data_IF_506608653648
#
_entry.id   IF_506608653648
#
_cell.length_a   1.000
_cell.length_b   1.000
_cell.length_c   1.000
_cell.angle_alpha   90.00
_cell.angle_beta   90.00
_cell.angle_gamma   90.00
#
_symmetry.space_group_name_H-M   'P 1'
#
loop_
_entity.id
_entity.type
_entity.pdbx_description
1 polymer ?
#
# COMPACT_ATOMS: atom_id res chain seq x y z
N UNK A 1 -1.53 -14.69 -26.93
CA UNK A 1 -1.00 -14.16 -26.35
C UNK A 1 -2.36 -13.53 -24.99
N UNK A 2 -1.54 -13.86 -24.08
CA UNK A 2 -2.61 -13.36 -22.53
C UNK A 2 -1.86 -12.26 -22.32
N UNK A 3 -3.67 -11.39 -21.91
CA UNK A 3 -3.09 -9.77 -21.18
C UNK A 3 -2.71 -10.37 -19.73
N UNK A 4 -1.77 -9.80 -19.01
CA UNK A 4 -1.90 -10.26 -17.79
C UNK A 4 -2.68 -9.19 -16.93
N UNK A 5 -3.86 -9.18 -16.05
CA UNK A 5 -4.55 -8.95 -15.09
C UNK A 5 -4.13 -7.43 -14.40
N UNK A 6 -3.18 -7.12 -14.85
CA UNK A 6 -2.55 -6.51 -12.77
C UNK A 6 -1.74 -5.33 -13.60
N UNK A 7 -2.95 -4.43 -14.65
CA UNK A 7 -2.84 -2.85 -14.89
C UNK A 7 -3.29 -2.59 -14.05
N UNK A 8 -2.69 -1.86 -12.69
CA UNK A 8 -3.00 -1.24 -11.69
C UNK A 8 -3.40 0.35 -12.00
N UNK A 9 -2.42 0.40 -13.05
CA UNK A 9 -2.93 1.96 -14.08
C UNK A 9 -4.44 2.14 -14.54
N UNK A 10 -4.87 2.96 -13.79
CA UNK A 10 -6.14 3.57 -14.58
C UNK A 10 -6.53 3.95 -15.92
N UNK A 11 -6.77 3.26 -17.31
CA UNK A 11 -6.54 3.84 -18.20
C UNK A 11 -7.58 5.28 -18.09
N UNK A 12 -8.27 5.28 -17.40
CA UNK A 12 -9.18 6.97 -17.96
C UNK A 12 -8.03 8.21 -16.76
N UNK A 13 -7.34 7.94 -15.90
CA UNK A 13 -6.47 8.57 -15.18
C UNK A 13 -4.87 8.47 -15.64
N UNK A 14 -4.95 9.02 -16.64
CA UNK A 14 -3.09 8.39 -17.15
C UNK A 14 -2.53 9.20 -15.67
N UNK A 15 -1.96 8.39 -15.50
CA UNK A 15 -0.51 9.00 -14.29
C UNK A 15 -1.11 8.54 -12.99
N UNK A 16 -1.94 7.94 -12.67
CA UNK A 16 -2.73 7.61 -11.53
C UNK A 16 -2.70 6.22 -11.14
N UNK A 17 -2.27 5.87 -10.09
CA UNK A 17 -2.39 4.62 -9.27
C UNK A 17 -3.88 4.60 -8.84
N UNK A 18 -4.48 3.27 -9.22
CA UNK A 18 -6.16 3.62 -8.04
C UNK A 18 -6.34 1.97 -7.46
N UNK A 19 -6.41 2.17 -6.15
CA UNK A 19 -6.54 0.88 -5.98
C UNK A 19 -8.02 0.52 -5.81
N UNK A 20 -8.09 -0.81 -6.35
CA UNK A 20 -9.24 -1.52 -6.75
C UNK A 20 -9.17 -3.12 -5.95
N UNK A 21 -10.38 -3.72 -5.43
CA UNK A 21 -9.90 -4.70 -4.72
C UNK A 21 -11.46 -5.35 -4.90
N UNK A 22 -12.00 -6.51 -4.90
CA UNK A 22 -13.34 -7.19 -4.88
C UNK A 22 -13.49 -6.98 -3.38
N UNK A 23 -12.61 -6.87 -2.06
CA UNK A 23 -12.73 -6.64 -0.70
C UNK A 23 -13.54 -5.51 -0.56
N UNK A 24 -13.73 -4.50 -1.48
CA UNK A 24 -14.04 -3.37 -1.32
C UNK A 24 -15.00 -2.94 -2.67
N UNK A 25 -16.27 -3.51 -3.34
CA UNK A 25 -17.00 -3.04 -4.05
C UNK A 25 -17.41 -2.01 -4.32
N UNK A 26 -17.31 -1.03 -5.37
CA UNK A 26 -17.84 -0.10 -5.76
C UNK A 26 -17.14 1.33 -5.01
N UNK A 27 -15.96 1.24 -4.70
CA UNK A 27 -14.77 2.00 -4.20
C UNK A 27 -13.31 1.92 -4.35
N UNK A 28 -13.07 2.94 -4.59
CA UNK A 28 -11.69 2.80 -5.00
C UNK A 28 -10.68 4.34 -4.47
N UNK A 29 -9.62 3.85 -4.24
CA UNK A 29 -8.21 4.97 -3.37
C UNK A 29 -7.38 5.23 -4.59
N UNK A 30 -7.05 6.94 -5.14
CA UNK A 30 -6.51 6.87 -6.12
C UNK A 30 -5.62 7.66 -5.25
N UNK A 31 -4.06 7.44 -6.10
CA UNK A 31 -2.78 8.43 -5.99
C UNK A 31 -2.37 8.74 -7.13
N UNK A 32 -1.83 10.12 -7.27
CA UNK A 32 -1.07 10.47 -8.78
C UNK A 32 0.22 9.97 -8.54
N UNK A 33 0.60 9.12 -9.57
CA UNK A 33 2.12 8.45 -9.96
C UNK A 33 2.90 10.06 -10.37
N UNK A 34 4.31 10.11 -9.34
CA UNK A 34 5.40 10.60 -10.08
C UNK A 34 5.93 9.74 -10.96
N UNK A 35 6.98 8.84 -10.75
CA UNK A 35 7.25 7.67 -10.65
C UNK A 35 7.39 6.92 -10.12
N UNK A 36 7.38 5.41 -11.13
CA UNK A 36 7.68 4.16 -10.51
C UNK A 36 9.10 3.90 -9.87
N UNK A 37 9.50 3.20 -8.87
CA UNK A 37 10.66 2.70 -8.50
C UNK A 37 11.06 1.31 -8.61
N UNK A 38 9.93 0.65 -8.66
CA UNK A 38 9.99 -0.92 -8.10
C UNK A 38 8.98 -1.22 -9.03
N UNK A 39 8.80 -2.44 -10.01
CA UNK A 39 7.90 -3.31 -10.11
C UNK A 39 8.12 -5.12 -10.60
N UNK A 40 7.84 -5.94 -9.53
CA UNK A 40 8.48 -6.92 -9.45
C UNK A 40 7.94 -8.31 -8.67
N UNK A 41 7.52 -8.86 -9.39
CA UNK A 41 6.88 -10.53 -9.09
C UNK A 41 7.72 -11.24 -8.01
N UNK A 42 7.57 -11.32 -6.74
CA UNK A 42 8.38 -12.16 -5.84
C UNK A 42 7.96 -13.95 -5.78
N UNK A 43 8.16 -14.61 -5.36
CA UNK A 43 7.69 -15.87 -5.27
C UNK A 43 6.16 -15.88 -4.18
N UNK A 44 5.58 -15.03 -3.60
CA UNK A 44 4.83 -15.01 -2.74
C UNK A 44 3.39 -13.72 -3.41
N UNK A 45 3.95 -12.66 -4.30
CA UNK A 45 3.25 -11.31 -4.09
C UNK A 45 3.78 -10.47 -5.05
N UNK A 46 2.94 -10.06 -5.96
CA UNK A 46 3.58 -8.70 -6.62
C UNK A 46 3.87 -7.81 -6.31
N UNK A 47 5.08 -7.14 -6.26
CA UNK A 47 5.18 -5.65 -5.52
C UNK A 47 5.61 -4.64 -6.68
N UNK A 48 4.68 -3.54 -5.71
CA UNK A 48 5.31 -2.31 -6.23
C UNK A 48 5.39 -1.17 -5.55
N UNK A 49 6.69 -0.34 -6.19
CA UNK A 49 6.77 0.82 -5.29
C UNK A 49 7.04 1.73 -6.28
N UNK A 50 6.14 2.88 -5.75
CA UNK A 50 6.21 4.31 -6.62
C UNK A 50 6.38 5.70 -5.58
N UNK A 51 6.63 7.03 -6.57
CA UNK A 51 6.91 7.86 -5.35
C UNK A 51 5.52 8.85 -6.07
N UNK A 52 4.45 8.97 -4.89
CA UNK A 52 3.19 9.85 -5.70
C UNK A 52 3.70 11.22 -5.05
N UNK A 53 2.66 12.14 -6.04
CA UNK A 53 3.04 13.63 -5.68
C UNK A 53 2.85 14.14 -4.32
N UNK A 54 2.29 13.43 -3.26
CA UNK A 54 1.82 14.43 -2.16
C UNK A 54 1.64 13.29 -1.08
N UNK A 55 1.90 12.26 -1.13
CA UNK A 55 2.13 11.34 0.00
C UNK A 55 3.11 10.33 0.06
N UNK A 56 4.47 11.39 -0.45
CA UNK A 56 5.39 10.45 -0.69
C UNK A 56 6.00 8.47 -1.41
N UNK A 57 6.74 7.92 -0.95
CA UNK A 57 7.00 6.61 -1.50
C UNK A 57 5.94 5.87 -0.58
N UNK A 58 5.08 4.82 -2.06
CA UNK A 58 4.03 3.93 -1.14
C UNK A 58 4.28 2.67 -1.95
N UNK A 59 4.48 1.42 -0.90
CA UNK A 59 4.55 0.56 -1.44
C UNK A 59 2.54 -0.10 -1.84
N UNK A 60 3.08 -1.09 -2.38
CA UNK A 60 1.61 -1.95 -3.02
C UNK A 60 2.04 -3.72 -2.97
N UNK A 61 1.33 -4.31 -2.31
CA UNK A 61 1.34 -5.45 -2.80
C UNK A 61 0.16 -5.94 -2.93
N UNK A 62 0.09 -7.05 -3.97
CA UNK A 62 -0.82 -7.31 -4.81
C UNK A 62 -1.79 -6.61 -5.02
N UNK A 63 -1.55 -5.27 -5.41
CA UNK A 63 -2.94 -4.46 -5.89
C UNK A 63 -3.27 -3.17 -4.95
N UNK A 64 -2.47 -3.59 -3.53
CA UNK A 64 -3.28 -2.98 -2.39
C UNK A 64 -2.09 -1.86 -1.61
N UNK A 65 -2.50 -1.25 -1.28
CA UNK A 65 -1.46 -0.28 -0.83
C UNK A 65 -1.14 -0.76 0.85
N UNK A 66 0.04 -0.84 0.94
CA UNK A 66 0.35 -1.16 2.64
C UNK A 66 0.61 -0.39 3.41
N UNK A 67 1.62 1.02 3.32
CA UNK A 67 1.66 2.15 3.60
C UNK A 67 2.19 3.07 2.46
N UNK A 68 1.92 4.33 2.70
CA UNK A 68 2.84 5.77 2.11
C UNK A 68 3.74 6.24 3.73
N UNK A 69 4.41 7.06 3.36
CA UNK A 69 4.87 7.92 3.77
C UNK A 69 4.42 9.02 5.01
N UNK A 70 3.60 9.67 4.38
CA UNK A 70 2.95 10.96 5.04
C UNK A 70 1.87 9.94 5.60
N UNK A 71 1.39 8.89 5.60
CA UNK A 71 0.14 8.40 6.93
C UNK A 71 0.93 7.20 7.79
N UNK A 72 1.91 7.00 7.34
CA UNK A 72 2.01 5.64 7.83
C UNK A 72 2.16 5.50 9.72
N UNK A 73 2.46 6.64 10.36
CA UNK A 73 2.60 7.14 11.41
C UNK A 73 0.95 6.65 12.48
N UNK A 74 -0.12 6.94 11.73
CA UNK A 74 -1.38 6.45 11.84
C UNK A 74 -1.47 5.27 12.32
N UNK A 75 -1.31 4.43 11.63
CA UNK A 75 -1.42 3.28 11.43
C UNK A 75 -0.23 2.66 12.62
N UNK A 76 0.89 2.98 12.11
CA UNK A 76 1.84 2.01 13.26
C UNK A 76 2.22 2.23 14.63
N UNK A 77 1.50 3.66 14.80
CA UNK A 77 1.81 3.93 15.73
C UNK A 77 0.95 3.63 16.70
N UNK A 78 -0.56 3.47 16.36
CA UNK A 78 -1.91 2.63 16.94
C UNK A 78 -1.87 1.29 16.75
N UNK A 79 -1.21 0.13 15.95
CA UNK A 79 -1.06 -0.66 16.16
C UNK A 79 0.35 -1.11 17.10
N UNK A 80 1.33 -0.43 17.49
CA UNK A 80 2.23 -1.01 18.22
C UNK A 80 1.67 -0.35 19.66
N UNK A 81 1.71 1.34 19.87
CA UNK A 81 1.10 1.66 21.21
C UNK A 81 0.07 1.52 22.38
N UNK A 82 -1.16 0.83 21.11
CA UNK A 82 -2.60 0.58 22.11
C UNK A 82 -2.14 -0.37 22.68
N UNK A 83 -0.95 -2.07 22.10
CA UNK A 83 -1.52 -3.34 23.26
C UNK A 83 -0.19 -3.19 24.39
N UNK A 84 0.93 -1.90 23.57
CA UNK A 84 2.04 -1.84 24.89
C UNK A 84 1.71 -0.89 26.01
N UNK A 85 0.83 0.27 25.70
CA UNK A 85 0.23 0.78 26.97
C UNK A 85 -1.13 0.26 27.85
N UNK A 86 -1.10 -0.82 27.32
CA UNK A 86 -2.66 -1.64 27.95
C UNK A 86 -2.22 -2.36 29.09
N UNK A 87 -0.28 -2.89 28.57
CA UNK A 87 -0.06 -3.77 29.81
C UNK A 87 0.93 -3.01 30.57
N UNK A 88 1.57 -3.08 31.87
CA UNK A 88 2.15 -2.46 32.73
C UNK A 88 3.30 -2.49 33.19
N UNK A 89 4.07 -3.33 32.34
CA UNK A 89 5.08 -3.49 31.96
C UNK A 89 5.55 -4.34 30.43
N UNK A 90 5.61 -4.07 29.50
CA UNK A 90 5.54 -5.21 28.89
C UNK A 90 7.65 -5.41 28.01
N UNK A 91 7.64 -6.81 28.31
CA UNK A 91 9.14 -7.33 28.06
C UNK A 91 9.52 -8.27 27.29
N UNK A 92 8.19 -8.59 26.36
CA UNK A 92 8.75 -9.71 25.55
C UNK A 92 7.49 -9.58 24.25
N UNK A 93 7.45 -9.19 23.05
CA UNK A 93 6.65 -8.66 22.16
C UNK A 93 7.17 -9.62 20.64
N UNK A 94 6.14 -9.87 19.83
CA UNK A 94 6.44 -10.63 18.98
C UNK A 94 5.28 -10.35 18.05
N UNK A 95 5.72 -10.44 16.99
CA UNK A 95 5.17 -10.03 15.57
C UNK A 95 4.27 -11.25 15.13
#
# INVERSE_FOLDING_TARGET
>A
MSVSPHRAMDQHLKGWYTERSPMWPGQAFSLKVDRTLLHKRSKFQDIEIFESTNYGKVLVLDGAIQFTERDEASYQEMITYLPLNAHPNPRKVSW
#
